data_IF_626639153464
#
_entry.id   IF_626639153464
#
_cell.length_a   1.000
_cell.length_b   1.000
_cell.length_c   1.000
_cell.angle_alpha   90.00
_cell.angle_beta   90.00
_cell.angle_gamma   90.00
#
_symmetry.space_group_name_H-M   'P 1'
#
loop_
_entity.id
_entity.type
_entity.pdbx_description
1 polymer ?
#
# COMPACT_ATOMS: atom_id res chain seq x y z
N UNK A 1 -1.97 -2.92 19.16
CA UNK A 1 -2.57 -2.23 18.61
C UNK A 1 -4.12 -3.10 19.00
N UNK A 2 -5.27 -2.16 19.93
CA UNK A 2 -6.64 -2.08 20.14
C UNK A 2 -7.56 -1.60 18.93
N UNK A 3 -8.44 -2.05 18.90
CA UNK A 3 -9.55 -1.75 17.98
C UNK A 3 -10.49 -2.06 18.37
N UNK A 4 -11.97 -1.56 18.90
CA UNK A 4 -12.65 -2.11 19.43
C UNK A 4 -12.59 -3.18 20.99
N UNK A 5 -11.75 -2.57 21.79
CA UNK A 5 -11.42 -3.24 22.89
C UNK A 5 -10.70 -4.28 22.43
N UNK A 6 -10.05 -4.85 21.43
CA UNK A 6 -9.90 -6.41 21.25
C UNK A 6 -8.33 -6.18 20.87
N UNK A 7 -7.51 -6.43 21.59
CA UNK A 7 -5.89 -6.46 20.93
C UNK A 7 -5.98 -7.48 19.64
N UNK A 8 -5.74 -6.61 18.41
CA UNK A 8 -5.45 -7.36 17.29
C UNK A 8 -4.34 -8.22 17.07
N UNK A 9 -3.00 -7.34 17.71
CA UNK A 9 -1.77 -8.29 17.40
C UNK A 9 -0.90 -7.54 18.65
N UNK A 10 0.16 -8.72 19.25
CA UNK A 10 0.94 -8.25 20.79
C UNK A 10 2.23 -9.07 19.48
N UNK A 11 3.18 -8.88 19.70
CA UNK A 11 4.31 -9.05 18.19
C UNK A 11 5.68 -8.02 18.27
N UNK A 12 6.80 -8.23 17.99
CA UNK A 12 8.07 -7.23 17.62
C UNK A 12 7.13 -6.27 16.52
N UNK A 13 7.67 -4.78 16.67
CA UNK A 13 7.31 -3.86 15.78
C UNK A 13 7.64 -4.75 14.20
N UNK A 14 8.23 -5.14 13.96
CA UNK A 14 8.43 -6.14 12.83
C UNK A 14 6.97 -7.09 12.16
N UNK A 15 6.00 -7.47 13.14
CA UNK A 15 4.70 -8.21 13.20
C UNK A 15 4.00 -7.88 13.32
N UNK A 16 4.04 -6.31 13.73
CA UNK A 16 2.21 -5.86 14.21
C UNK A 16 2.26 -5.44 12.60
N UNK A 17 0.48 -5.68 12.17
CA UNK A 17 0.14 -5.30 11.00
C UNK A 17 0.51 -5.62 9.81
N UNK A 18 0.66 -6.97 9.82
CA UNK A 18 1.45 -7.76 8.35
C UNK A 18 2.11 -6.58 7.72
N UNK A 19 2.95 -6.07 7.74
CA UNK A 19 4.43 -5.21 7.40
C UNK A 19 5.34 -6.16 6.48
N UNK A 20 5.11 -7.42 7.17
CA UNK A 20 5.82 -8.78 6.43
C UNK A 20 5.41 -8.98 5.23
N UNK A 21 3.96 -8.98 5.16
CA UNK A 21 3.15 -9.40 4.20
C UNK A 21 2.39 -8.19 3.19
N UNK A 22 2.70 -6.84 3.52
CA UNK A 22 2.36 -5.78 2.52
C UNK A 22 2.76 -5.56 1.67
N UNK A 23 2.03 -5.80 0.30
CA UNK A 23 3.14 -5.92 -0.89
C UNK A 23 3.81 -4.59 -1.33
N UNK A 24 5.07 -4.81 -1.27
CA UNK A 24 6.29 -3.62 -2.18
C UNK A 24 5.63 -3.05 -3.53
N UNK A 25 6.19 -1.79 -3.21
CA UNK A 25 5.52 -1.20 -4.54
C UNK A 25 7.01 -0.91 -5.49
N UNK A 26 6.93 -1.32 -6.44
CA UNK A 26 8.02 -1.46 -7.42
C UNK A 26 7.97 -0.51 -8.46
N UNK A 27 8.44 1.04 -8.80
CA UNK A 27 8.42 1.69 -9.48
C UNK A 27 9.34 1.85 -10.41
N UNK A 28 9.08 1.90 -12.02
CA UNK A 28 10.28 2.20 -12.89
C UNK A 28 9.60 2.95 -14.05
N UNK A 29 10.51 3.85 -14.94
CA UNK A 29 10.13 4.17 -16.48
C UNK A 29 10.31 2.99 -17.26
N UNK A 30 8.73 2.62 -17.91
CA UNK A 30 8.85 2.25 -19.52
C UNK A 30 8.11 3.46 -20.20
N UNK A 31 8.90 3.04 -21.37
CA UNK A 31 8.89 4.10 -22.52
C UNK A 31 8.53 5.53 -22.24
N UNK A 32 9.30 6.37 -21.45
CA UNK A 32 9.16 7.64 -20.58
C UNK A 32 7.72 7.95 -19.48
N UNK A 33 7.51 6.89 -19.31
CA UNK A 33 5.63 7.44 -18.05
C UNK A 33 6.37 5.94 -17.24
N UNK A 34 5.85 6.39 -16.32
CA UNK A 34 6.11 5.71 -15.02
C UNK A 34 5.01 4.91 -14.59
N UNK A 35 5.61 3.71 -14.07
CA UNK A 35 4.69 2.42 -14.13
C UNK A 35 5.47 2.21 -12.29
N UNK A 36 3.89 1.61 -11.70
CA UNK A 36 4.21 1.30 -10.63
C UNK A 36 3.79 -0.23 -10.45
N UNK A 37 4.17 -0.99 -9.81
CA UNK A 37 3.97 -2.59 -9.72
C UNK A 37 3.68 -2.89 -8.18
N UNK A 38 2.36 -3.20 -7.31
CA UNK A 38 2.49 -4.00 -6.05
C UNK A 38 2.94 -5.45 -6.50
N UNK A 39 3.86 -6.21 -5.17
CA UNK A 39 4.33 -7.42 -5.35
C UNK A 39 4.42 -7.56 -3.76
N UNK A 40 4.30 -8.66 -3.18
CA UNK A 40 4.72 -9.56 -2.28
C UNK A 40 6.54 -10.18 -1.96
N UNK A 41 6.67 -10.03 -4.07
CA UNK A 41 8.45 -10.64 -3.79
C UNK A 41 9.17 -9.65 -4.74
N UNK A 42 9.56 -8.59 -4.25
CA UNK A 42 10.13 -7.38 -4.69
C UNK A 42 11.40 -7.82 -5.34
N UNK A 43 12.13 -8.69 -4.88
CA UNK A 43 13.60 -9.14 -5.03
C UNK A 43 13.26 -9.98 -6.38
N UNK A 44 12.50 -10.89 -6.16
CA UNK A 44 11.97 -11.99 -7.85
C UNK A 44 11.27 -10.78 -8.83
N UNK A 45 10.22 -9.75 -8.91
CA UNK A 45 10.00 -8.74 -9.57
C UNK A 45 11.69 -8.16 -10.00
N UNK A 46 12.08 -8.02 -9.24
CA UNK A 46 13.51 -7.04 -9.38
C UNK A 46 14.14 -7.91 -10.58
N UNK A 47 14.87 -9.02 -10.15
CA UNK A 47 15.43 -9.68 -10.44
C UNK A 47 14.67 -10.34 -12.16
N UNK A 48 13.76 -10.16 -11.91
CA UNK A 48 13.15 -10.48 -14.06
C UNK A 48 12.90 -9.12 -14.61
N UNK A 49 12.83 -8.15 -14.19
CA UNK A 49 13.30 -7.00 -14.53
C UNK A 49 14.56 -6.51 -14.90
N UNK A 50 15.77 -7.40 -14.66
CA UNK A 50 16.83 -6.98 -14.39
C UNK A 50 17.24 -7.69 -16.18
N UNK A 51 16.91 -9.37 -15.45
CA UNK A 51 17.19 -10.09 -16.51
C UNK A 51 16.63 -10.27 -18.37
N UNK A 52 15.53 -9.48 -18.29
CA UNK A 52 14.52 -9.33 -19.32
C UNK A 52 14.86 -7.81 -20.22
N UNK A 53 16.30 -6.82 -19.41
CA UNK A 53 16.67 -6.26 -19.88
C UNK A 53 18.26 -6.06 -19.95
N UNK A 54 19.10 -7.49 -19.64
CA UNK A 54 20.03 -7.93 -20.01
C UNK A 54 21.01 -7.97 -21.12
N UNK A 55 19.81 -7.84 -22.71
CA UNK A 55 20.20 -8.65 -23.66
C UNK A 55 20.78 -6.79 -24.10
N UNK A 56 20.27 -5.73 -23.75
CA UNK A 56 20.97 -4.38 -24.71
C UNK A 56 21.42 -3.89 -23.89
N UNK A 57 22.21 -4.40 -22.46
CA UNK A 57 23.07 -3.79 -21.25
C UNK A 57 22.22 -3.03 -20.75
N UNK A 58 20.83 -2.21 -20.93
CA UNK A 58 19.60 -1.54 -20.91
C UNK A 58 19.43 -1.24 -18.52
N UNK A 59 20.10 -0.68 -18.38
CA UNK A 59 19.65 0.05 -16.81
C UNK A 59 17.93 -0.26 -16.98
N UNK A 60 17.01 -0.57 -16.11
CA UNK A 60 15.61 -0.25 -15.54
C UNK A 60 15.77 1.44 -15.06
N UNK A 61 15.54 2.15 -16.04
CA UNK A 61 15.16 3.50 -15.91
C UNK A 61 14.38 3.91 -14.49
N UNK A 62 14.41 4.99 -13.85
CA UNK A 62 13.77 4.92 -12.71
C UNK A 62 13.32 4.04 -11.72
N UNK A 63 14.11 2.89 -11.93
CA UNK A 63 13.80 1.44 -10.75
C UNK A 63 13.97 2.50 -9.28
N UNK A 64 12.78 1.93 -8.75
CA UNK A 64 12.91 2.31 -6.92
C UNK A 64 11.54 1.21 -6.51
N UNK A 65 12.07 0.14 -5.19
CA UNK A 65 11.63 -0.53 -4.27
C UNK A 65 11.27 0.11 -3.41
N UNK A 66 9.67 0.73 -3.01
CA UNK A 66 9.20 1.41 -1.45
C UNK A 66 8.40 0.01 -0.76
N UNK A 67 8.48 -0.33 1.06
CA UNK A 67 7.63 -0.78 0.97
C UNK A 67 7.45 0.08 1.79
N UNK A 68 5.79 -0.23 2.05
CA UNK A 68 5.03 0.71 3.09
C UNK A 68 5.24 1.05 4.27
N UNK A 69 5.43 1.64 5.05
CA UNK A 69 5.74 1.68 6.63
C UNK A 69 4.44 1.11 7.33
N UNK A 70 4.93 1.32 8.54
CA UNK A 70 3.66 0.98 9.47
C UNK A 70 2.85 1.83 9.14
N UNK A 71 3.00 2.86 9.30
CA UNK A 71 2.35 4.05 9.26
C UNK A 71 1.30 4.19 8.19
N UNK A 72 1.89 3.98 6.86
CA UNK A 72 1.39 4.03 5.64
C UNK A 72 0.04 3.05 5.58
N UNK A 73 0.67 1.74 6.31
CA UNK A 73 -0.67 0.91 6.61
C UNK A 73 -2.00 0.98 7.12
N UNK A 74 -1.42 1.80 8.34
CA UNK A 74 -2.51 2.17 9.36
C UNK A 74 -3.77 3.27 8.62
N UNK A 75 -3.00 4.45 8.44
CA UNK A 75 -3.62 5.35 7.28
C UNK A 75 -4.43 4.74 6.17
N UNK A 76 -4.18 3.80 5.37
CA UNK A 76 -4.81 3.10 4.47
C UNK A 76 -6.21 2.12 5.39
N UNK A 77 -5.89 1.44 6.48
CA UNK A 77 -6.76 0.81 7.22
C UNK A 77 -8.03 1.77 7.76
N UNK A 78 -7.39 3.17 8.01
CA UNK A 78 -8.56 4.18 8.83
C UNK A 78 -9.57 4.39 7.23
N UNK A 79 -8.36 4.81 6.35
CA UNK A 79 -9.27 5.26 5.40
C UNK A 79 -10.57 4.20 4.72
N UNK A 80 -10.09 2.79 4.52
CA UNK A 80 -11.26 2.15 4.41
C UNK A 80 -11.84 1.80 5.39
N UNK A 81 -11.95 2.14 6.41
CA UNK A 81 -12.84 1.86 7.58
C UNK A 81 -13.95 3.15 8.12
N UNK A 82 -13.63 4.15 7.31
CA UNK A 82 -14.56 5.77 7.53
C UNK A 82 -15.40 5.05 7.09
N UNK A 83 -16.62 5.35 7.59
CA UNK A 83 -18.39 4.89 7.21
C UNK A 83 -18.44 6.32 6.64
N UNK A 84 -19.25 5.75 5.44
CA UNK A 84 -19.96 7.22 4.14
C UNK A 84 -21.00 7.83 5.41
N UNK A 85 -20.16 8.82 5.37
CA UNK A 85 -21.42 9.91 6.87
C UNK A 85 -22.44 10.18 5.60
N UNK A 86 -23.59 9.12 6.39
CA UNK A 86 -24.68 9.78 5.44
C UNK A 86 -25.62 10.66 6.05
N UNK A 87 -25.30 12.10 4.89
CA UNK A 87 -25.92 12.93 5.01
C UNK A 87 -27.48 13.24 5.01
N UNK A 88 -28.05 12.41 5.57
CA UNK A 88 -29.46 12.55 5.10
C UNK A 88 -29.96 13.03 6.19
N UNK A 89 -29.35 13.61 7.39
CA UNK A 89 -30.11 13.88 8.90
C UNK A 89 -30.32 15.58 8.55
N UNK A 90 -31.00 16.23 7.53
CA UNK A 90 -31.61 17.46 7.42
C UNK A 90 -32.38 18.17 7.37
N UNK A 91 -33.35 17.23 7.15
CA UNK A 91 -34.71 17.67 6.82
C UNK A 91 -35.61 16.98 7.86
N UNK A 92 -36.12 17.49 9.01
CA UNK A 92 -37.53 17.24 9.66
C UNK A 92 -37.66 18.24 11.00
N UNK A 93 -37.80 19.45 10.41
CA UNK A 93 -38.65 20.38 11.74
C UNK A 93 -38.75 21.42 11.03
N UNK A 94 -39.77 22.16 11.08
CA UNK A 94 -41.15 21.80 11.49
C UNK A 94 -42.49 22.57 10.53
N UNK A 95 -43.38 21.93 10.25
CA UNK A 95 -44.64 22.35 9.32
C UNK A 95 -45.93 21.73 11.39
N UNK A 96 -46.27 23.19 11.56
CA UNK A 96 -47.18 23.30 12.37
C UNK A 96 -47.53 25.12 12.67
#
# INVERSE_FOLDING_TARGET
>A
MVDRGRIKALGEPGTLGGRAEAAAVVSRRENGREVRQETPEPDRLVAELMARNAHNSARVEGLSVHRPSLEDVYLRMIDEAAPERDESLHTRKASA
#
